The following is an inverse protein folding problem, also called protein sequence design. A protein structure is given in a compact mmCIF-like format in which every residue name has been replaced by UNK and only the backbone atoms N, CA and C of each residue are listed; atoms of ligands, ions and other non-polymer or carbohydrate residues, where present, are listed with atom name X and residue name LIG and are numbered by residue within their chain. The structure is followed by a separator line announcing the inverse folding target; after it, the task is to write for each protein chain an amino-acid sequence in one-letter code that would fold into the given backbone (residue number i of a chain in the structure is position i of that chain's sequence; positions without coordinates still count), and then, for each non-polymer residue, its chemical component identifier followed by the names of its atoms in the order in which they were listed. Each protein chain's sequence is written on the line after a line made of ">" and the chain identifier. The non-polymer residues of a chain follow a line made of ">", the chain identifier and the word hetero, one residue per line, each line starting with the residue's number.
data_IF_030742392690
#
_entry.id   IF_030742392690
#
_cell.length_a   1.000
_cell.length_b   1.000
_cell.length_c   1.000
_cell.angle_alpha   90.00
_cell.angle_beta   90.00
_cell.angle_gamma   90.00
#
_symmetry.space_group_name_H-M   'P 1'
#
loop_
_entity.id
_entity.type
_entity.pdbx_description
1 polymer ?
#
# COMPACT_ATOMS: atom_id res chain seq x y z
N UNK A 1 47.50 34.06 -31.07
CA UNK A 1 47.69 32.74 -31.56
C UNK A 1 46.19 32.05 -30.96
N UNK A 2 44.65 32.43 -31.81
CA UNK A 2 44.89 33.21 -33.62
C UNK A 2 45.41 32.00 -34.53
N UNK A 3 44.56 32.13 -35.30
CA UNK A 3 44.58 32.02 -36.90
C UNK A 3 45.44 30.57 -36.89
N UNK A 4 44.81 29.82 -38.39
CA UNK A 4 44.24 30.11 -39.60
C UNK A 4 44.23 28.57 -40.25
N UNK A 5 43.04 28.78 -41.20
CA UNK A 5 41.66 29.09 -41.57
C UNK A 5 41.11 28.09 -42.79
N UNK A 6 39.83 27.61 -42.86
CA UNK A 6 39.24 27.56 -44.71
C UNK A 6 39.20 26.22 -45.07
N UNK A 7 38.34 25.66 -46.12
CA UNK A 7 37.14 25.80 -46.20
C UNK A 7 37.00 24.71 -46.91
N UNK A 8 35.14 24.43 -47.58
CA UNK A 8 34.37 24.04 -48.18
C UNK A 8 34.51 22.16 -48.41
N UNK A 9 33.73 21.56 -49.27
CA UNK A 9 32.41 21.74 -50.01
C UNK A 9 31.36 21.11 -49.67
N UNK A 10 30.07 21.48 -50.38
CA UNK A 10 29.09 20.40 -50.33
C UNK A 10 29.25 19.14 -51.48
N UNK A 11 28.50 18.51 -51.55
CA UNK A 11 27.40 17.78 -52.31
C UNK A 11 26.65 16.39 -52.12
N UNK A 12 25.17 16.16 -52.63
CA UNK A 12 24.13 15.16 -52.48
C UNK A 12 25.21 14.29 -52.90
N UNK A 13 24.42 12.35 -52.57
CA UNK A 13 23.48 11.92 -53.42
C UNK A 13 24.42 10.32 -53.56
N UNK A 14 24.16 9.41 -54.24
CA UNK A 14 22.83 8.86 -53.66
C UNK A 14 22.98 7.60 -53.96
N UNK A 15 21.73 6.93 -53.20
CA UNK A 15 21.37 5.58 -52.54
C UNK A 15 22.32 4.59 -53.42
N UNK A 16 22.63 3.43 -52.60
CA UNK A 16 22.23 1.78 -53.45
C UNK A 16 23.58 0.57 -52.55
N UNK A 17 22.57 -0.39 -52.18
CA UNK A 17 23.82 -1.16 -51.58
C UNK A 17 23.42 -2.01 -50.56
N UNK A 18 22.20 -3.12 -50.67
CA UNK A 18 21.94 -4.21 -49.91
C UNK A 18 22.79 -5.22 -50.31
N UNK A 19 23.46 -5.72 -49.13
CA UNK A 19 24.04 -7.09 -48.44
C UNK A 19 23.53 -7.47 -47.19
N UNK A 20 23.18 -8.23 -46.94
CA UNK A 20 22.91 -9.27 -45.79
C UNK A 20 23.90 -9.46 -44.99
N UNK A 21 23.50 -9.45 -43.61
CA UNK A 21 24.60 -9.75 -42.22
C UNK A 21 23.48 -10.60 -41.60
N UNK A 22 23.20 -12.07 -41.45
CA UNK A 22 22.44 -12.49 -40.55
C UNK A 22 23.19 -12.62 -38.87
N UNK A 23 22.66 -12.44 -37.99
CA UNK A 23 22.43 -12.80 -36.77
C UNK A 23 21.79 -13.10 -35.73
N UNK A 24 21.56 -14.02 -35.10
CA UNK A 24 19.88 -14.44 -34.22
C UNK A 24 19.82 -14.05 -32.80
N UNK A 25 18.96 -13.41 -32.23
CA UNK A 25 18.52 -14.12 -31.11
C UNK A 25 17.19 -14.77 -30.95
N UNK A 26 17.90 -15.31 -29.97
CA UNK A 26 17.34 -16.72 -28.52
C UNK A 26 15.77 -16.51 -28.48
N UNK A 27 14.80 -17.44 -28.47
CA UNK A 27 13.61 -17.75 -28.31
C UNK A 27 12.80 -17.16 -27.72
N UNK A 28 12.05 -16.81 -27.62
CA UNK A 28 10.65 -16.11 -27.44
C UNK A 28 9.84 -17.20 -27.52
N UNK A 29 9.20 -17.27 -25.67
CA UNK A 29 8.19 -18.71 -25.52
C UNK A 29 7.27 -18.23 -26.67
N UNK A 30 6.06 -19.47 -26.80
CA UNK A 30 5.25 -19.22 -27.71
C UNK A 30 3.80 -18.84 -27.76
N UNK A 31 3.00 -17.44 -28.68
CA UNK A 31 2.03 -17.29 -28.83
C UNK A 31 1.12 -18.19 -28.83
N UNK A 32 0.21 -18.07 -27.98
CA UNK A 32 -1.02 -19.00 -28.39
C UNK A 32 -1.90 -18.52 -29.89
N UNK A 33 -1.97 -19.17 -30.74
CA UNK A 33 -2.82 -18.80 -31.88
C UNK A 33 -3.88 -18.80 -31.69
N UNK A 34 -4.88 -17.50 -32.44
CA UNK A 34 -6.00 -17.37 -32.35
C UNK A 34 -6.33 -17.91 -33.66
N UNK A 35 -6.98 -18.15 -33.98
CA UNK A 35 -7.69 -18.98 -35.29
C UNK A 35 -8.50 -17.54 -36.15
N UNK A 36 -8.55 -17.71 -37.40
CA UNK A 36 -9.19 -16.69 -37.60
C UNK A 36 -10.35 -17.31 -38.19
N UNK A 37 -11.90 -16.61 -37.36
CA UNK A 37 -13.07 -16.83 -38.46
C UNK A 37 -13.50 -16.11 -38.85
N UNK A 38 -14.24 -15.81 -39.99
CA UNK A 38 -14.84 -14.83 -40.97
C UNK A 38 -16.36 -14.20 -40.30
N UNK A 39 -16.60 -13.28 -40.33
CA UNK A 39 -17.46 -12.22 -41.03
C UNK A 39 -19.02 -12.40 -39.87
N UNK A 40 -19.35 -11.54 -39.51
CA UNK A 40 -20.53 -11.30 -38.85
C UNK A 40 -20.80 -9.93 -37.62
N UNK A 41 -21.43 -8.97 -38.00
CA UNK A 41 -21.50 -7.86 -37.12
C UNK A 41 -22.55 -8.03 -35.38
N UNK A 42 -22.35 -8.35 -34.47
CA UNK A 42 -23.03 -7.89 -33.16
C UNK A 42 -22.15 -7.73 -32.15
N UNK A 43 -22.44 -6.46 -31.52
CA UNK A 43 -21.91 -6.51 -30.53
C UNK A 43 -22.38 -7.07 -29.28
N UNK A 44 -22.36 -8.51 -28.94
CA UNK A 44 -22.70 -8.98 -27.80
C UNK A 44 -22.16 -8.64 -26.32
N UNK A 45 -22.92 -8.08 -25.08
CA UNK A 45 -22.09 -8.08 -23.84
C UNK A 45 -21.86 -9.61 -23.68
N UNK A 46 -20.92 -9.74 -23.03
CA UNK A 46 -20.06 -10.63 -22.29
C UNK A 46 -20.89 -10.67 -21.30
N UNK A 47 -21.06 -11.99 -20.89
CA UNK A 47 -21.93 -12.51 -19.59
C UNK A 47 -21.47 -11.47 -18.48
N UNK A 48 -22.60 -10.38 -17.58
CA UNK A 48 -22.17 -9.94 -16.90
C UNK A 48 -22.45 -10.76 -15.44
N UNK A 49 -21.77 -10.84 -14.38
CA UNK A 49 -21.55 -11.62 -12.80
C UNK A 49 -23.32 -11.42 -12.83
N UNK A 50 -23.82 -12.06 -12.62
CA UNK A 50 -25.21 -12.27 -11.41
C UNK A 50 -25.34 -11.03 -10.81
N UNK A 51 -26.45 -9.81 -10.94
CA UNK A 51 -26.65 -8.98 -10.11
C UNK A 51 -27.01 -9.24 -8.65
N UNK A 52 -26.37 -9.43 -7.58
CA UNK A 52 -26.68 -9.32 -6.40
C UNK A 52 -27.96 -8.28 -6.12
N UNK A 53 -28.67 -9.39 -6.28
CA UNK A 53 -30.65 -8.91 -6.16
C UNK A 53 -30.25 -8.73 -4.25
N UNK A 54 -30.57 -7.41 -4.08
CA UNK A 54 -30.98 -6.76 -2.84
C UNK A 54 -32.28 -7.39 -2.67
N UNK A 55 -32.51 -8.09 -1.45
CA UNK A 55 -33.61 -8.91 -1.48
C UNK A 55 -34.15 -7.57 -0.67
N UNK A 56 -35.52 -6.69 -0.52
CA UNK A 56 -35.67 -5.81 0.27
C UNK A 56 -36.68 -7.06 1.28
N UNK A 57 -35.75 -7.46 2.12
CA UNK A 57 -36.63 -8.23 2.93
C UNK A 57 -36.25 -7.51 4.54
N UNK A 58 -37.09 -7.19 5.73
CA UNK A 58 -37.45 -7.01 6.59
C UNK A 58 -36.04 -6.02 7.41
N UNK A 59 -36.33 -5.09 7.58
CA UNK A 59 -35.87 -4.36 9.19
C UNK A 59 -36.05 -4.83 10.39
N UNK A 60 -35.63 -5.96 10.57
CA UNK A 60 -35.97 -6.66 12.12
C UNK A 60 -34.46 -7.31 12.68
N UNK A 61 -33.59 -7.27 12.14
CA UNK A 61 -32.33 -8.15 12.69
C UNK A 61 -31.47 -6.90 13.26
N UNK A 62 -31.57 -7.26 14.60
CA UNK A 62 -30.03 -6.27 15.72
C UNK A 62 -29.01 -6.89 15.30
N UNK A 63 -28.15 -6.38 14.71
CA UNK A 63 -26.68 -6.06 14.91
C UNK A 63 -26.40 -5.24 15.76
N UNK A 64 -26.52 -5.92 17.27
CA UNK A 64 -25.82 -5.34 18.00
C UNK A 64 -25.05 -4.74 18.19
N UNK A 65 -25.25 -3.21 18.21
CA UNK A 65 -24.44 -1.97 18.95
C UNK A 65 -23.49 -2.25 19.64
N UNK A 66 -21.92 -2.47 19.75
CA UNK A 66 -21.47 -1.64 21.00
C UNK A 66 -21.34 -0.56 21.10
N UNK A 67 -21.26 -0.56 21.95
CA UNK A 67 -21.21 1.09 22.70
C UNK A 67 -20.53 2.25 22.93
N UNK A 68 -19.83 2.20 21.65
CA UNK A 68 -19.09 3.34 21.31
C UNK A 68 -19.89 4.54 21.97
N UNK A 69 -19.44 5.23 22.67
CA UNK A 69 -20.38 6.38 23.47
C UNK A 69 -20.26 7.54 22.32
N UNK A 70 -21.28 8.61 22.64
CA UNK A 70 -21.22 9.58 21.84
C UNK A 70 -20.53 11.16 22.22
N UNK A 71 -18.94 11.08 21.05
CA UNK A 71 -18.53 12.52 21.29
C UNK A 71 -17.90 12.64 20.16
N UNK A 72 -18.42 12.90 19.31
CA UNK A 72 -17.38 13.54 17.75
C UNK A 72 -18.41 14.08 16.87
N UNK A 73 -19.37 14.86 17.75
CA UNK A 73 -20.40 15.92 17.24
C UNK A 73 -19.91 17.50 17.17
N UNK A 74 -18.61 17.79 16.71
CA UNK A 74 -18.08 18.90 16.27
C UNK A 74 -18.52 19.59 14.99
N UNK A 75 -18.95 20.98 15.93
CA UNK A 75 -19.90 22.08 14.79
C UNK A 75 -18.89 22.68 13.53
N UNK A 76 -19.74 22.82 12.92
CA UNK A 76 -19.02 23.44 11.73
C UNK A 76 -19.00 25.08 11.95
N UNK A 77 -18.19 25.64 12.62
CA UNK A 77 -17.99 26.97 13.08
C UNK A 77 -16.48 26.91 13.39
N UNK A 78 -16.05 28.25 13.44
CA UNK A 78 -14.72 28.64 14.01
C UNK A 78 -13.56 27.69 13.41
N UNK A 79 -12.38 28.60 13.35
CA UNK A 79 -11.54 28.43 12.92
C UNK A 79 -10.52 28.34 14.12
N UNK A 80 -10.31 27.18 14.68
CA UNK A 80 -9.14 26.84 16.10
C UNK A 80 -8.79 25.52 15.64
N UNK A 81 -7.32 25.33 15.32
CA UNK A 81 -6.79 24.38 15.03
C UNK A 81 -6.37 22.67 16.02
N UNK A 82 -7.65 21.72 15.74
CA UNK A 82 -7.17 21.19 16.68
C UNK A 82 -5.90 20.02 16.92
N UNK A 83 -5.27 20.41 17.83
CA UNK A 83 -4.38 19.60 18.66
C UNK A 83 -4.73 18.19 18.93
N UNK A 84 -4.18 17.41 17.69
CA UNK A 84 -3.95 16.28 17.40
C UNK A 84 -2.39 15.91 17.74
N UNK A 85 -2.54 16.03 18.85
CA UNK A 85 -0.42 15.50 19.37
C UNK A 85 -0.05 14.30 19.17
N UNK A 86 0.89 14.38 17.59
CA UNK A 86 1.74 13.96 17.28
C UNK A 86 2.85 13.47 18.00
N UNK A 87 3.57 12.77 18.28
CA UNK A 87 4.46 12.22 19.27
C UNK A 87 5.84 13.15 18.74
N UNK A 88 5.82 14.54 18.79
CA UNK A 88 7.29 14.93 18.36
C UNK A 88 8.98 14.37 19.30
N UNK A 89 9.33 13.55 18.23
CA UNK A 89 10.54 13.43 18.56
C UNK A 89 11.62 14.17 18.30
N UNK A 90 13.13 14.02 18.78
CA UNK A 90 13.73 14.83 17.84
C UNK A 90 13.69 14.05 16.32
N UNK A 91 13.08 14.98 15.53
CA UNK A 91 13.00 15.49 13.92
C UNK A 91 14.52 15.77 13.83
N UNK A 92 15.05 14.74 12.88
CA UNK A 92 16.52 15.48 12.27
C UNK A 92 15.72 15.82 10.94
N UNK A 93 15.86 17.21 11.34
CA UNK A 93 15.33 18.46 10.63
C UNK A 93 16.22 18.33 9.24
N UNK A 94 15.28 17.78 7.85
CA UNK A 94 15.58 17.92 6.94
C UNK A 94 14.61 19.38 6.38
N UNK A 95 15.63 20.03 4.95
CA UNK A 95 15.07 21.24 5.08
C UNK A 95 13.70 20.78 4.04
N UNK A 96 12.77 21.82 4.03
CA UNK A 96 11.97 21.72 3.01
C UNK A 96 12.19 21.55 1.76
N UNK A 97 13.07 21.75 1.16
CA UNK A 97 13.95 21.86 -0.10
C UNK A 97 14.34 20.46 0.00
N UNK A 98 14.80 19.95 0.66
CA UNK A 98 15.01 18.08 0.54
C UNK A 98 14.13 17.55 0.22
N UNK A 99 13.00 17.81 0.86
CA UNK A 99 11.90 16.79 1.02
C UNK A 99 11.52 17.12 -0.36
N UNK A 100 11.16 18.37 -0.99
CA UNK A 100 10.52 18.74 -2.52
C UNK A 100 11.26 17.85 -3.37
N UNK A 101 12.85 17.99 -3.39
CA UNK A 101 13.64 17.12 -4.19
C UNK A 101 13.70 15.29 -3.97
N UNK A 102 13.20 15.57 -2.79
CA UNK A 102 12.75 13.99 -3.03
C UNK A 102 11.56 13.22 -3.35
N UNK A 103 10.41 14.45 -3.56
CA UNK A 103 9.23 14.20 -4.09
C UNK A 103 9.40 14.19 -5.17
N UNK A 104 10.23 15.18 -5.84
CA UNK A 104 10.21 14.95 -7.57
C UNK A 104 10.79 14.04 -8.12
N UNK A 105 12.00 13.83 -7.15
CA UNK A 105 12.67 12.24 -7.59
C UNK A 105 11.95 11.12 -7.83
N UNK A 106 11.29 10.76 -6.72
CA UNK A 106 10.55 9.42 -6.61
C UNK A 106 8.77 9.97 -7.71
N UNK A 107 8.02 10.64 -7.85
CA UNK A 107 7.10 11.00 -8.43
C UNK A 107 7.21 12.34 -9.65
N UNK A 108 6.43 10.99 -11.04
CA UNK A 108 6.33 11.76 -11.79
C UNK A 108 4.78 12.76 -12.09
N UNK A 109 5.72 14.07 -12.48
CA UNK A 109 4.77 15.67 -12.51
C UNK A 109 3.34 15.38 -13.44
N UNK A 110 3.27 13.82 -14.06
CA UNK A 110 2.64 14.06 -14.99
C UNK A 110 1.27 13.03 -14.08
N UNK A 111 1.35 12.27 -13.20
CA UNK A 111 0.33 11.54 -12.59
C UNK A 111 -0.17 12.75 -11.80
N UNK A 112 0.62 13.97 -11.26
CA UNK A 112 -0.23 14.84 -10.50
C UNK A 112 -1.36 15.74 -11.62
N UNK A 113 -1.18 15.67 -12.61
CA UNK A 113 -2.21 16.68 -13.37
C UNK A 113 -3.00 15.44 -13.83
N UNK A 114 -3.06 14.56 -14.00
CA UNK A 114 -4.00 13.91 -14.59
C UNK A 114 -5.42 14.35 -13.63
N UNK A 115 -4.93 14.68 -12.57
CA UNK A 115 -6.54 15.11 -11.67
C UNK A 115 -7.23 16.51 -11.93
N UNK A 116 -8.43 16.39 -12.92
CA UNK A 116 -9.11 17.40 -13.51
C UNK A 116 -10.08 17.76 -12.35
N UNK A 117 -10.04 17.12 -11.31
CA UNK A 117 -10.57 18.35 -9.72
C UNK A 117 -11.89 17.63 -9.84
N UNK A 118 -12.47 17.10 -10.46
CA UNK A 118 -14.25 16.81 -11.35
C UNK A 118 -15.00 16.61 -9.80
N UNK A 119 -14.23 15.54 -8.26
CA UNK A 119 -15.21 14.70 -7.48
C UNK A 119 -15.70 13.82 -7.22
N UNK A 120 -15.38 12.78 -8.83
CA UNK A 120 -16.11 11.84 -8.38
C UNK A 120 -15.34 10.63 -7.58
N UNK A 121 -14.79 11.45 -7.12
CA UNK A 121 -13.58 10.04 -6.06
C UNK A 121 -14.44 10.42 -4.68
N UNK A 122 -15.30 11.06 -4.40
CA UNK A 122 -15.54 11.99 -3.15
C UNK A 122 -16.22 10.61 -2.65
N UNK A 123 -17.17 9.83 -3.12
CA UNK A 123 -17.95 8.96 -2.15
C UNK A 123 -17.52 7.80 -2.19
N UNK A 124 -16.26 7.66 -3.13
CA UNK A 124 -15.73 6.53 -3.29
C UNK A 124 -14.52 5.89 -1.51
N UNK A 125 -14.47 7.53 -1.32
CA UNK A 125 -13.50 7.74 -0.46
C UNK A 125 -13.72 7.46 1.25
N UNK A 126 -13.64 6.49 1.97
CA UNK A 126 -14.42 6.31 3.32
C UNK A 126 -13.93 7.51 4.49
N UNK A 127 -12.81 7.73 4.42
CA UNK A 127 -12.68 9.03 5.44
C UNK A 127 -13.29 10.28 4.91
N UNK A 128 -13.21 10.44 3.58
CA UNK A 128 -13.66 12.01 3.03
C UNK A 128 -15.41 11.55 3.85
N UNK A 129 -16.17 10.60 3.55
CA UNK A 129 -17.79 10.31 3.63
C UNK A 129 -17.75 10.75 5.43
N UNK A 130 -16.82 10.25 5.97
CA UNK A 130 -17.07 10.27 7.76
C UNK A 130 -16.70 11.75 7.55
N UNK A 131 -15.66 12.42 7.54
CA UNK A 131 -14.96 13.78 7.91
C UNK A 131 -15.73 14.48 7.19
N UNK A 132 -15.92 14.46 6.07
CA UNK A 132 -16.49 15.60 5.32
C UNK A 132 -15.69 16.96 4.91
N UNK A 133 -14.19 16.76 5.19
CA UNK A 133 -13.17 17.46 4.90
C UNK A 133 -12.81 17.65 3.77
N UNK A 134 -12.99 18.43 2.50
CA UNK A 134 -12.41 18.63 1.06
C UNK A 134 -10.80 18.36 1.39
N UNK A 135 -9.98 18.73 2.33
CA UNK A 135 -8.58 18.27 2.12
C UNK A 135 -8.68 16.69 2.56
N UNK A 136 -9.31 16.24 3.04
CA UNK A 136 -9.30 14.70 3.47
C UNK A 136 -9.72 13.86 2.50
N UNK A 137 -10.16 14.74 0.97
CA UNK A 137 -10.83 13.67 0.11
C UNK A 137 -9.62 13.51 -0.77
N UNK A 138 -10.02 12.56 -1.39
CA UNK A 138 -8.80 12.25 -2.99
C UNK A 138 -8.28 13.18 -3.37
N UNK A 139 -9.33 14.26 -4.06
CA UNK A 139 -8.91 15.12 -4.68
C UNK A 139 -8.17 16.38 -3.94
N UNK A 140 -9.07 16.57 -3.24
CA UNK A 140 -7.84 17.26 -1.87
C UNK A 140 -6.33 17.21 -1.86
N UNK A 141 -6.33 15.47 -1.11
CA UNK A 141 -4.85 15.36 -0.32
C UNK A 141 -4.08 15.75 -2.17
N UNK A 142 -4.46 14.89 -3.49
CA UNK A 142 -3.63 15.03 -4.27
C UNK A 142 -3.23 16.27 -4.70
N UNK A 143 -3.85 17.79 -4.82
CA UNK A 143 -4.10 19.03 -4.23
C UNK A 143 -2.66 19.82 -3.53
N UNK A 144 -3.07 19.38 -2.15
CA UNK A 144 -2.03 19.59 -1.18
C UNK A 144 -0.36 19.25 -1.78
N UNK A 145 -0.40 17.48 -2.00
CA UNK A 145 0.79 17.03 -2.44
C UNK A 145 1.47 17.66 -3.55
N UNK A 146 0.27 18.37 -4.73
CA UNK A 146 1.27 19.31 -5.58
C UNK A 146 1.58 20.59 -5.24
N UNK A 147 1.04 21.17 -3.99
CA UNK A 147 1.98 22.37 -3.58
C UNK A 147 2.85 21.91 -2.94
N UNK A 148 2.80 20.38 -2.56
CA UNK A 148 3.83 20.44 -1.81
C UNK A 148 5.25 20.28 -3.04
N UNK A 149 4.78 19.60 -4.35
CA UNK A 149 5.52 19.14 -5.40
C UNK A 149 6.29 20.82 -5.76
N UNK A 150 4.54 21.51 -6.35
CA UNK A 150 5.41 23.00 -6.62
C UNK A 150 6.27 23.46 -5.28
N UNK A 151 6.33 23.87 -4.17
CA UNK A 151 7.19 24.30 -3.49
C UNK A 151 6.39 25.40 -2.75
N UNK A 152 5.26 25.19 -2.79
CA UNK A 152 4.16 26.22 -2.08
C UNK A 152 3.99 26.22 0.02
N UNK A 153 4.10 24.70 -0.10
CA UNK A 153 4.05 24.38 1.14
C UNK A 153 4.66 23.24 1.76
N UNK A 154 5.28 23.21 2.97
CA UNK A 154 6.50 22.40 2.99
C UNK A 154 5.85 20.43 3.47
N UNK A 155 6.93 19.88 3.50
CA UNK A 155 6.37 18.40 3.31
C UNK A 155 5.85 18.11 4.90
N UNK A 156 6.68 18.86 6.24
CA UNK A 156 6.64 19.10 7.10
C UNK A 156 5.83 19.81 8.13
N UNK A 157 4.62 20.41 7.23
CA UNK A 157 3.73 21.06 7.37
C UNK A 157 2.68 19.88 8.05
N UNK A 158 2.26 20.20 9.84
CA UNK A 158 1.63 19.51 10.17
C UNK A 158 -0.20 19.45 9.67
N UNK A 159 -0.71 20.31 8.81
CA UNK A 159 -1.90 20.00 8.02
C UNK A 159 -2.07 18.84 6.80
N UNK A 160 -0.99 19.32 6.33
CA UNK A 160 -0.20 18.16 5.19
C UNK A 160 -0.44 17.07 5.87
N UNK A 161 0.34 16.71 6.87
CA UNK A 161 0.93 15.54 7.54
C UNK A 161 -0.46 14.89 7.61
N UNK A 162 -1.42 15.80 8.41
CA UNK A 162 -2.57 14.95 9.19
C UNK A 162 -3.26 14.47 7.87
N UNK A 163 -3.62 15.65 7.14
CA UNK A 163 -4.58 14.80 5.90
C UNK A 163 -3.64 13.56 5.00
N UNK A 164 -2.29 13.83 4.60
CA UNK A 164 -2.21 12.59 4.33
C UNK A 164 -1.85 11.25 4.56
N UNK A 165 -2.07 11.25 6.53
CA UNK A 165 -1.93 10.16 7.11
C UNK A 165 -3.18 9.46 7.56
N UNK A 166 -4.33 10.67 7.67
CA UNK A 166 -5.65 9.89 7.56
C UNK A 166 -6.20 8.93 6.32
N UNK A 167 -5.45 8.90 4.97
CA UNK A 167 -5.67 8.26 3.94
C UNK A 167 -5.24 6.85 4.47
N UNK A 168 -6.93 5.60 4.26
CA UNK A 168 -5.99 4.30 4.46
C UNK A 168 -5.17 3.44 3.44
N UNK A 169 -5.56 4.21 2.23
CA UNK A 169 -4.35 3.69 0.87
C UNK A 169 -5.29 2.77 0.53
N UNK A 170 -6.51 2.55 0.47
CA UNK A 170 -7.48 1.31 0.29
C UNK A 170 -7.57 1.43 -1.21
N UNK A 171 -7.24 2.51 -2.04
CA UNK A 171 -7.71 2.45 -3.98
C UNK A 171 -9.11 3.08 -4.45
N UNK A 172 -9.74 2.62 -3.62
CA UNK A 172 -11.09 2.48 -4.00
C UNK A 172 -11.34 3.79 -5.07
N UNK A 173 -11.15 5.19 -4.86
CA UNK A 173 -10.82 6.29 -5.32
C UNK A 173 -10.33 6.27 -6.79
N UNK A 174 -9.28 5.38 -6.71
CA UNK A 174 -8.80 5.37 -8.20
C UNK A 174 -9.55 4.46 -9.27
N UNK A 175 -10.60 3.13 -9.07
CA UNK A 175 -11.60 2.65 -9.70
C UNK A 175 -12.23 3.41 -9.87
N UNK A 176 -12.83 4.29 -9.54
CA UNK A 176 -13.67 5.59 -9.60
C UNK A 176 -13.84 6.55 -10.33
N UNK A 177 -12.29 6.63 -10.71
CA UNK A 177 -11.72 7.94 -11.55
C UNK A 177 -11.65 7.44 -13.38
N UNK A 178 -12.48 8.49 -13.69
CA UNK A 178 -12.65 8.16 -15.52
C UNK A 178 -11.49 8.67 -16.19
N UNK A 179 -10.17 9.59 -15.61
CA UNK A 179 -9.34 9.70 -15.87
C UNK A 179 -8.08 8.84 -15.35
N UNK A 180 -8.07 7.90 -15.00
CA UNK A 180 -7.14 7.06 -14.59
C UNK A 180 -6.22 7.31 -13.73
N UNK A 181 -6.13 8.56 -12.88
CA UNK A 181 -5.60 9.02 -11.77
C UNK A 181 -4.76 7.58 -11.22
N UNK A 182 -3.55 7.86 -11.27
CA UNK A 182 -2.81 6.81 -10.12
C UNK A 182 -2.51 7.29 -8.92
N UNK A 183 -3.77 6.99 -7.90
CA UNK A 183 -3.66 7.43 -6.90
C UNK A 183 -2.53 6.60 -5.79
N UNK A 184 -2.58 5.63 -5.63
CA UNK A 184 -1.41 4.49 -5.07
C UNK A 184 -0.50 5.49 -5.25
N UNK A 185 0.17 5.64 -6.06
CA UNK A 185 1.54 6.40 -6.46
C UNK A 185 2.08 7.70 -5.94
N UNK A 186 0.66 8.35 -6.52
CA UNK A 186 0.72 9.63 -5.54
C UNK A 186 0.72 9.73 -4.06
N UNK A 187 0.13 8.74 -3.51
CA UNK A 187 0.09 8.58 -1.95
C UNK A 187 1.30 7.99 -1.28
N UNK A 188 1.66 7.37 -1.99
CA UNK A 188 2.64 6.61 -1.36
C UNK A 188 3.89 7.48 -1.30
N UNK A 189 4.38 7.99 -2.48
CA UNK A 189 5.31 9.01 -3.01
C UNK A 189 5.19 10.07 -1.71
N UNK A 190 4.37 10.72 -1.75
CA UNK A 190 3.65 11.88 -0.34
C UNK A 190 4.05 11.08 1.01
N UNK A 191 3.57 9.85 1.48
CA UNK A 191 3.85 9.45 2.79
C UNK A 191 5.33 9.15 2.55
N UNK A 192 6.56 9.23 2.02
CA UNK A 192 7.83 8.97 1.67
C UNK A 192 8.64 10.11 2.13
N UNK A 193 7.92 11.26 1.92
CA UNK A 193 8.85 12.36 2.24
C UNK A 193 8.05 13.21 3.55
N UNK A 194 6.33 13.06 4.22
CA UNK A 194 5.75 13.67 4.90
C UNK A 194 6.68 13.37 5.89
N UNK A 195 6.89 11.78 6.08
CA UNK A 195 7.60 11.65 7.26
C UNK A 195 8.95 11.62 7.92
N UNK A 196 9.12 12.35 9.15
CA UNK A 196 10.22 12.46 9.54
C UNK A 196 11.42 11.35 10.29
N UNK A 197 11.62 10.29 9.43
CA UNK A 197 12.08 8.83 9.73
C UNK A 197 13.42 9.52 10.35
N UNK A 198 13.84 9.24 11.32
CA UNK A 198 15.32 9.24 11.36
C UNK A 198 16.70 8.30 10.48
N UNK A 199 17.80 9.19 10.29
CA UNK A 199 18.80 8.07 10.02
C UNK A 199 18.93 6.55 10.45
N UNK A 200 19.24 6.88 11.88
CA UNK A 200 19.03 5.17 12.50
C UNK A 200 17.86 4.72 12.29
N UNK A 201 17.06 5.30 12.20
CA UNK A 201 15.58 4.75 12.45
C UNK A 201 15.62 3.56 10.71
N UNK A 202 16.03 4.79 9.79
CA UNK A 202 15.97 4.00 7.98
C UNK A 202 17.15 3.19 8.01
N UNK A 203 17.92 3.25 9.14
CA UNK A 203 18.65 2.14 8.70
C UNK A 203 19.06 0.67 9.56
N UNK A 204 17.91 1.17 10.71
CA UNK A 204 17.66 -0.22 11.40
C UNK A 204 16.16 -0.90 10.90
N UNK A 205 15.42 -0.16 9.99
CA UNK A 205 14.14 -0.42 9.33
C UNK A 205 14.88 -1.29 8.17
N UNK A 206 15.43 -0.67 7.25
CA UNK A 206 16.21 -1.48 6.00
C UNK A 206 16.86 -2.65 6.70
N UNK A 207 17.56 -2.37 7.83
CA UNK A 207 18.55 -3.98 8.30
C UNK A 207 17.53 -4.81 8.82
N UNK A 208 16.47 -4.57 9.47
CA UNK A 208 15.38 -5.83 9.91
C UNK A 208 14.82 -5.95 8.67
N UNK A 209 14.08 -5.26 7.59
CA UNK A 209 13.48 -5.47 6.56
C UNK A 209 14.39 -6.28 5.61
N UNK A 210 15.57 -6.26 5.04
CA UNK A 210 16.42 -6.90 4.55
C UNK A 210 17.33 -8.55 5.29
N UNK A 211 17.17 -8.60 6.13
CA UNK A 211 17.74 -9.63 7.40
C UNK A 211 16.74 -10.39 7.90
N UNK A 212 15.55 -10.01 8.47
CA UNK A 212 14.97 -10.64 9.18
C UNK A 212 13.62 -11.14 8.63
N UNK A 213 12.92 -10.10 7.71
CA UNK A 213 11.84 -10.54 7.06
C UNK A 213 12.34 -11.22 5.85
N UNK A 214 13.68 -11.18 5.26
CA UNK A 214 13.68 -11.82 4.29
C UNK A 214 14.59 -13.77 4.93
N UNK A 215 14.74 -13.96 5.80
CA UNK A 215 15.22 -15.47 6.08
C UNK A 215 13.93 -15.98 6.88
N UNK A 216 13.67 -16.36 6.72
CA UNK A 216 12.62 -17.85 7.40
C UNK A 216 13.11 -18.15 8.74
N UNK A 217 14.36 -18.72 9.27
CA UNK A 217 14.77 -18.77 10.63
C UNK A 217 15.12 -17.79 11.22
N UNK A 218 15.10 -16.46 10.70
CA UNK A 218 15.57 -15.17 11.74
C UNK A 218 13.69 -15.35 11.77
N UNK A 219 13.19 -15.34 11.30
CA UNK A 219 11.56 -14.99 11.94
C UNK A 219 11.19 -16.15 13.04
N UNK A 220 11.69 -16.94 12.87
CA UNK A 220 11.38 -18.31 13.70
C UNK A 220 12.00 -18.11 15.02
N UNK A 221 13.55 -17.68 14.84
CA UNK A 221 14.23 -16.98 16.36
C UNK A 221 13.43 -15.98 16.77
N UNK A 222 12.91 -15.16 15.55
CA UNK A 222 12.61 -13.78 16.70
C UNK A 222 10.95 -13.94 17.01
N UNK A 223 10.30 -14.67 16.05
CA UNK A 223 8.75 -15.45 17.05
C UNK A 223 8.59 -15.72 18.07
N UNK A 224 10.10 -16.82 18.39
CA UNK A 224 9.96 -17.34 19.61
C UNK A 224 10.54 -16.72 20.62
N UNK A 225 11.26 -15.46 20.40
CA UNK A 225 12.06 -14.63 21.45
C UNK A 225 11.43 -13.44 21.91
N UNK A 226 9.97 -13.22 21.20
CA UNK A 226 8.89 -12.93 20.94
C UNK A 226 7.81 -13.41 22.02
N UNK A 227 7.56 -14.56 21.63
CA UNK A 227 6.86 -15.64 23.02
C UNK A 227 6.97 -15.43 23.96
N UNK A 228 9.05 -16.15 24.05
CA UNK A 228 9.51 -16.08 25.61
C UNK A 228 9.85 -14.03 26.13
N UNK A 229 9.64 -13.15 25.37
CA UNK A 229 9.32 -11.76 26.07
C UNK A 229 8.06 -11.73 26.49
N UNK A 230 7.36 -11.78 26.12
CA UNK A 230 5.79 -12.19 26.43
C UNK A 230 5.50 -13.13 28.02
N UNK A 231 5.64 -14.08 27.79
CA UNK A 231 5.14 -15.39 28.42
C UNK A 231 6.43 -15.10 29.87
N UNK A 232 7.38 -14.65 30.20
CA UNK A 232 8.28 -14.39 31.22
C UNK A 232 7.40 -12.80 31.62
N UNK A 233 6.36 -12.60 31.20
CA UNK A 233 5.88 -10.74 32.06
C UNK A 233 7.18 -10.04 31.59
N UNK A 234 8.54 -10.07 30.96
CA UNK A 234 9.44 -8.67 30.52
C UNK A 234 8.80 -8.05 29.72
N UNK A 235 8.06 -8.17 29.13
CA UNK A 235 7.46 -7.13 28.44
C UNK A 235 6.13 -6.04 29.66
N UNK A 236 5.66 -7.07 30.30
CA UNK A 236 5.17 -5.94 31.88
C UNK A 236 6.21 -5.11 32.67
N UNK A 237 7.22 -5.96 32.59
CA UNK A 237 8.12 -5.53 33.47
C UNK A 237 8.90 -3.73 32.58
N UNK A 238 9.40 -4.15 31.56
CA UNK A 238 9.86 -3.06 30.25
C UNK A 238 8.80 -1.89 30.33
N UNK A 239 7.73 -2.27 30.01
CA UNK A 239 6.66 -1.04 30.03
C UNK A 239 6.43 -0.33 31.74
N UNK A 240 6.64 -1.31 32.59
CA UNK A 240 6.57 -0.59 34.21
C UNK A 240 7.64 0.21 34.27
N UNK A 241 9.05 -0.08 34.29
CA UNK A 241 10.15 0.63 34.43
C UNK A 241 10.51 1.21 33.70
N UNK A 242 9.66 1.59 32.58
CA UNK A 242 9.84 3.22 31.59
C UNK A 242 11.32 2.49 31.04
N UNK A 243 12.17 1.54 31.14
CA UNK A 243 12.93 1.02 30.17
C UNK A 243 12.67 1.23 28.79
N UNK A 244 11.69 0.94 28.07
CA UNK A 244 11.36 1.02 26.81
C UNK A 244 11.15 2.88 26.09
N UNK A 245 11.58 3.60 27.28
CA UNK A 245 11.86 5.17 27.07
C UNK A 245 12.90 5.45 25.96
N UNK A 246 14.23 4.05 26.24
CA UNK A 246 15.50 4.77 25.58
C UNK A 246 15.31 3.92 24.07
N UNK A 247 14.24 2.98 23.63
CA UNK A 247 13.85 2.60 22.44
C UNK A 247 13.36 4.12 21.31
N UNK A 248 13.86 4.15 20.18
CA UNK A 248 13.04 5.13 19.30
C UNK A 248 11.94 4.76 19.21
N UNK A 249 10.83 6.43 19.13
CA UNK A 249 9.35 6.35 19.51
C UNK A 249 9.05 5.47 18.62
N UNK A 250 9.42 5.09 17.24
CA UNK A 250 8.76 4.21 16.37
C UNK A 250 8.65 2.79 16.89
N UNK A 251 9.68 2.05 17.24
CA UNK A 251 10.19 0.90 17.72
C UNK A 251 8.95 0.82 19.32
N UNK A 252 8.97 1.78 20.28
CA UNK A 252 8.30 2.07 20.85
C UNK A 252 6.64 1.59 21.04
N UNK A 253 6.19 2.80 19.78
CA UNK A 253 4.66 2.17 19.28
C UNK A 253 4.35 1.15 18.75
N UNK A 254 5.25 0.37 17.75
CA UNK A 254 5.31 -1.06 17.40
C UNK A 254 5.46 -1.92 18.20
N UNK A 255 6.07 -1.92 19.48
CA UNK A 255 6.09 -2.65 20.93
C UNK A 255 4.54 -2.23 21.42
N UNK A 256 4.21 -1.38 21.47
CA UNK A 256 2.52 -0.99 22.55
C UNK A 256 1.68 -1.93 21.72
N UNK A 257 1.54 -2.01 20.07
CA UNK A 257 0.63 -2.71 19.13
C UNK A 257 1.00 -4.05 18.99
N UNK A 258 2.07 -4.52 19.77
CA UNK A 258 2.45 -5.83 19.90
C UNK A 258 1.21 -7.17 20.14
N UNK A 259 0.59 -7.96 19.48
CA UNK A 259 -0.50 -8.94 19.55
C UNK A 259 0.54 -10.00 20.32
N UNK A 260 -0.31 -11.13 20.94
CA UNK A 260 0.31 -11.87 21.96
C UNK A 260 0.69 -12.91 20.26
N UNK A 261 1.66 -13.63 20.33
CA UNK A 261 2.70 -14.25 19.43
C UNK A 261 2.52 -15.73 19.60
N UNK A 262 1.49 -15.82 18.38
CA UNK A 262 1.39 -16.92 18.22
C UNK A 262 2.41 -17.98 17.64
N UNK A 263 3.36 -17.75 16.94
CA UNK A 263 4.72 -18.11 16.47
C UNK A 263 6.26 -18.35 17.13
N UNK A 264 7.06 -18.87 16.43
CA UNK A 264 8.03 -19.06 16.57
C UNK A 264 8.35 -20.40 15.98
N UNK A 265 9.69 -21.15 16.50
CA UNK A 265 9.87 -22.83 15.77
C UNK A 265 8.56 -23.31 15.80
N UNK A 266 7.99 -23.36 16.36
CA UNK A 266 6.48 -24.32 16.34
C UNK A 266 5.31 -23.19 16.91
N UNK A 267 5.21 -22.75 15.03
CA UNK A 267 4.02 -21.78 14.33
C UNK A 267 3.12 -22.84 14.19
N UNK A 268 1.95 -22.51 13.96
CA UNK A 268 1.05 -22.68 12.83
C UNK A 268 1.32 -22.34 10.87
N UNK A 269 1.12 -23.54 10.35
CA UNK A 269 1.37 -23.14 8.69
C UNK A 269 0.73 -24.33 7.91
N UNK A 270 -0.23 -23.90 6.73
CA UNK A 270 -0.78 -24.38 6.06
C UNK A 270 -0.88 -25.78 5.19
N UNK A 271 -1.48 -26.56 5.54
CA UNK A 271 -0.91 -27.67 4.40
C UNK A 271 -0.97 -27.09 3.00
N UNK A 272 -0.44 -28.12 2.18
CA UNK A 272 -0.17 -27.32 0.24
C UNK A 272 -1.29 -27.35 -0.27
N UNK A 273 -1.86 -28.55 0.35
CA UNK A 273 -3.64 -28.65 0.24
C UNK A 273 -4.43 -29.02 0.89
N UNK A 274 -5.64 -27.99 1.36
CA UNK A 274 -6.64 -28.34 2.43
C UNK A 274 -7.87 -28.42 1.67
N UNK A 275 -8.56 -29.98 1.44
CA UNK A 275 -9.76 -29.79 0.87
C UNK A 275 -10.77 -29.27 1.31
N UNK A 276 -11.38 -29.16 0.51
CA UNK A 276 -13.04 -28.48 0.47
C UNK A 276 -13.85 -29.23 1.36
N UNK A 277 -15.00 -29.15 2.23
CA UNK A 277 -15.75 -29.67 2.79
C UNK A 277 -17.45 -29.27 1.59
N UNK A 278 -17.36 -30.85 1.57
CA UNK A 278 -18.95 -31.12 0.89
C UNK A 278 -18.89 -30.70 -0.43
N UNK A 279 -19.67 -30.11 -1.53
CA UNK A 279 -19.28 -29.72 -2.65
C UNK A 279 -18.07 -28.93 -3.58
N UNK A 280 -17.39 -29.27 -4.03
CA UNK A 280 -16.22 -28.29 -4.46
C UNK A 280 -17.35 -27.61 -5.43
N UNK A 281 -16.75 -25.88 -5.18
CA UNK A 281 -16.92 -24.67 -5.71
C UNK A 281 -16.18 -23.89 -6.73
N UNK A 282 -15.15 -23.86 -5.59
CA UNK A 282 -13.57 -22.88 -5.96
C UNK A 282 -12.43 -23.54 -5.65
N UNK A 283 -11.68 -23.39 -6.30
CA UNK A 283 -9.75 -23.74 -6.23
C UNK A 283 -9.50 -21.97 -5.79
N UNK A 284 -8.45 -21.69 -4.65
CA UNK A 284 -8.33 -20.42 -3.78
C UNK A 284 -6.93 -20.90 -3.41
N UNK A 285 -5.85 -19.85 -3.76
CA UNK A 285 -4.89 -20.13 -3.56
C UNK A 285 -4.78 -18.97 -2.65
N UNK A 286 -4.29 -19.38 -1.47
CA UNK A 286 -3.71 -18.73 -0.03
C UNK A 286 -2.23 -18.74 0.35
N UNK A 287 -1.61 -17.54 0.25
CA UNK A 287 -0.77 -16.88 0.53
C UNK A 287 -0.45 -16.80 2.08
N UNK A 288 0.15 -17.43 2.89
CA UNK A 288 0.21 -17.71 4.55
C UNK A 288 0.45 -16.13 5.18
N UNK A 289 1.75 -15.15 4.05
CA UNK A 289 2.77 -14.32 4.58
C UNK A 289 3.81 -14.57 5.56
N UNK A 290 5.01 -13.34 5.52
CA UNK A 290 6.11 -13.79 6.57
C UNK A 290 5.71 -13.68 8.11
N UNK A 291 5.24 -12.40 8.16
CA UNK A 291 4.39 -12.35 9.80
C UNK A 291 3.28 -13.36 9.91
N UNK A 292 2.19 -13.42 9.75
CA UNK A 292 1.25 -13.90 10.04
C UNK A 292 1.32 -14.98 10.74
N UNK A 293 2.11 -16.35 10.10
CA UNK A 293 2.62 -17.03 10.74
C UNK A 293 2.93 -17.08 12.35
N UNK A 294 3.32 -16.32 12.58
CA UNK A 294 3.80 -15.63 13.64
C UNK A 294 3.42 -14.50 14.78
N UNK A 295 2.35 -13.69 14.33
CA UNK A 295 1.38 -13.40 15.29
C UNK A 295 -0.17 -13.39 15.31
N UNK A 296 -0.57 -14.27 14.26
CA UNK A 296 -2.53 -14.70 13.52
C UNK A 296 -2.04 -15.98 13.08
N UNK A 297 -1.34 -16.93 13.04
CA UNK A 297 -1.47 -17.94 13.06
C UNK A 297 -3.14 -18.68 13.28
N UNK A 298 -3.45 -18.19 14.11
CA UNK A 298 -4.83 -19.04 14.50
C UNK A 298 -5.92 -18.23 13.33
N UNK A 299 -5.54 -16.87 12.97
CA UNK A 299 -6.48 -16.46 12.07
C UNK A 299 -5.87 -16.84 10.45
N UNK A 300 -5.27 -17.36 10.17
CA UNK A 300 -4.81 -17.67 9.39
C UNK A 300 -5.27 -19.44 8.89
N UNK A 301 -5.19 -20.15 10.20
CA UNK A 301 -5.63 -21.53 10.53
C UNK A 301 -7.59 -21.01 10.03
N UNK A 302 -8.40 -20.30 10.53
CA UNK A 302 -9.64 -19.98 10.82
C UNK A 302 -9.94 -19.80 9.48
N UNK A 303 -9.31 -19.01 8.51
CA UNK A 303 -9.53 -18.48 7.16
C UNK A 303 -9.61 -20.04 6.17
N UNK A 304 -8.33 -20.51 6.63
CA UNK A 304 -8.85 -21.90 5.54
C UNK A 304 -9.83 -22.84 6.21
N UNK A 305 -9.96 -22.52 7.40
CA UNK A 305 -11.42 -23.98 7.70
C UNK A 305 -12.79 -23.12 7.13
N UNK A 306 -12.84 -21.30 7.06
CA UNK A 306 -13.80 -20.76 6.69
C UNK A 306 -14.07 -21.67 4.88
N UNK A 307 -12.50 -21.45 4.57
CA UNK A 307 -12.62 -21.00 3.08
C UNK A 307 -12.95 -22.50 2.68
N UNK A 308 -12.61 -23.81 3.53
CA UNK A 308 -13.00 -25.25 3.23
C UNK A 308 -14.39 -25.62 3.19
N UNK A 309 -14.86 -24.62 4.71
CA UNK A 309 -16.43 -24.65 4.77
C UNK A 309 -17.38 -24.20 3.45
N UNK A 310 -17.23 -23.55 2.84
CA UNK A 310 -17.42 -22.54 1.50
C UNK A 310 -17.01 -23.59 0.38
N UNK A 311 -16.61 -24.80 0.53
CA UNK A 311 -16.79 -25.58 -1.00
C UNK A 311 -15.20 -24.94 -1.88
N UNK A 312 -14.50 -24.55 -1.19
CA UNK A 312 -13.42 -23.99 -1.76
C UNK A 312 -12.08 -25.23 -1.20
N UNK A 313 -11.41 -26.07 -2.34
CA UNK A 313 -9.76 -26.45 -2.18
C UNK A 313 -8.72 -25.16 -2.27
N UNK A 314 -8.38 -25.43 -1.14
CA UNK A 314 -7.69 -23.81 -1.07
C UNK A 314 -6.05 -25.10 -1.49
N UNK A 315 -5.38 -24.34 -1.51
CA UNK A 315 -4.12 -24.12 -2.23
C UNK A 315 -2.75 -23.36 -1.61
N UNK A 316 -1.66 -23.88 -0.70
CA UNK A 316 -0.57 -22.94 -0.53
C UNK A 316 0.53 -23.27 -1.22
N UNK A 317 1.40 -22.20 -1.29
CA UNK A 317 2.80 -22.34 -1.76
C UNK A 317 3.48 -23.57 -1.46
N UNK A 318 4.21 -24.22 -1.72
CA UNK A 318 5.62 -24.88 -0.78
C UNK A 318 6.55 -23.86 -0.40
N UNK A 319 7.00 -24.16 0.78
CA UNK A 319 7.58 -23.71 1.71
C UNK A 319 9.46 -23.52 1.33
#
# INVERSE_FOLDING_TARGET
>A
MQDATLAASNADRPDAGDHGGSQGRGPHPPAVAQSAADGGGSQGRGPQPPAVARSEADASGAWGASPVGPALARSAADGGGSKGAHPSGPAVARSAADARTQLQTILDKKLLKECVHCGLCLDYCPTYRVLGHEADSPRGRIYQIRQVYEGKISADDPDFREHIYCCLDCRACQTACPSGVQYGAIIEAARAIAEPISPSEKTVGRAILGTVFTRKPLLDAAGLGLRLYQRTGLQGFLRKSGALRVLPPRLREMEAMLAPAQGGIRRWAAPQVSPARGPVRYRVGFIEGCIMPQLFGDTNAATVRVLAANGCVVFSPPK
#
